data_IF_269175651564
#
_entry.id   IF_269175651564
#
_cell.length_a   1.000
_cell.length_b   1.000
_cell.length_c   1.000
_cell.angle_alpha   90.00
_cell.angle_beta   90.00
_cell.angle_gamma   90.00
#
_symmetry.space_group_name_H-M   'P 1'
#
loop_
_entity.id
_entity.type
_entity.pdbx_description
1 polymer ?
#
# COMPACT_ATOMS: atom_id res chain seq x y z
N UNK A 1 -31.48 26.85 48.88
CA UNK A 1 -30.25 27.32 49.43
C UNK A 1 -29.46 26.41 49.53
N UNK A 2 -27.94 26.21 49.51
CA UNK A 2 -26.59 25.82 49.74
C UNK A 2 -25.93 25.26 48.93
N UNK A 3 -24.91 25.88 48.42
CA UNK A 3 -23.77 25.38 47.58
C UNK A 3 -22.67 24.50 48.03
N UNK A 4 -22.47 23.99 48.04
CA UNK A 4 -20.74 23.78 48.48
C UNK A 4 -19.92 23.33 47.08
N UNK A 5 -18.29 24.20 47.59
CA UNK A 5 -17.37 24.27 46.49
C UNK A 5 -16.85 23.72 46.43
N UNK A 6 -15.95 22.85 45.36
CA UNK A 6 -14.43 23.27 45.69
C UNK A 6 -14.13 21.55 45.66
N UNK A 7 -12.95 20.96 44.49
CA UNK A 7 -11.32 21.21 44.88
C UNK A 7 -10.79 20.45 43.18
N UNK A 8 -9.85 21.22 42.80
CA UNK A 8 -9.52 20.81 41.32
C UNK A 8 -8.20 20.26 41.88
N UNK A 9 -7.59 19.09 41.30
CA UNK A 9 -6.47 18.37 41.70
C UNK A 9 -6.30 17.42 39.93
N UNK A 10 -5.20 17.86 39.28
CA UNK A 10 -5.20 17.03 38.48
C UNK A 10 -3.98 15.73 38.57
N UNK A 11 -4.48 14.74 38.21
CA UNK A 11 -3.19 13.50 38.53
C UNK A 11 -3.29 12.90 37.14
N UNK A 12 -1.93 13.52 36.44
CA UNK A 12 -0.91 12.88 35.57
C UNK A 12 -1.05 11.65 35.48
N UNK A 13 -1.75 11.58 33.79
CA UNK A 13 -1.40 9.66 33.70
C UNK A 13 -0.62 10.12 32.33
N UNK A 14 0.84 10.25 33.21
CA UNK A 14 1.91 9.14 32.30
C UNK A 14 1.76 8.08 32.21
N UNK A 15 1.25 7.40 30.98
CA UNK A 15 1.86 6.00 30.86
C UNK A 15 1.53 5.56 29.53
N UNK A 16 2.98 6.04 28.67
CA UNK A 16 3.22 4.58 28.03
C UNK A 16 3.01 4.91 26.37
N UNK A 17 3.25 5.63 25.81
CA UNK A 17 3.81 5.64 24.11
C UNK A 17 4.41 4.23 24.08
N UNK A 18 3.16 3.13 24.98
CA UNK A 18 4.10 1.96 24.15
C UNK A 18 4.25 1.67 22.43
N UNK A 19 5.39 1.50 22.35
CA UNK A 19 6.33 1.78 20.81
C UNK A 19 4.91 0.76 19.68
N UNK A 20 3.83 1.25 18.89
CA UNK A 20 3.44 0.56 17.85
C UNK A 20 4.15 -0.28 17.54
N UNK A 21 4.61 -1.65 17.01
CA UNK A 21 5.40 -2.40 16.48
C UNK A 21 5.77 -1.78 14.73
N UNK A 22 6.34 -1.03 14.59
CA UNK A 22 6.48 -0.68 13.47
C UNK A 22 6.14 -1.51 12.09
N UNK A 23 4.76 -1.34 11.70
CA UNK A 23 4.49 -1.91 10.47
C UNK A 23 5.88 -1.29 9.55
N UNK A 24 6.32 -2.53 8.52
CA UNK A 24 7.26 -2.17 8.23
C UNK A 24 7.13 -1.27 6.90
N UNK A 25 8.21 0.28 7.34
CA UNK A 25 8.22 1.13 6.91
C UNK A 25 8.66 0.65 5.38
N UNK A 26 8.38 1.52 4.49
CA UNK A 26 9.20 1.46 3.19
C UNK A 26 10.41 1.83 3.17
N UNK A 27 11.39 1.10 2.54
CA UNK A 27 12.86 1.21 2.63
C UNK A 27 13.21 2.46 2.06
N UNK A 28 12.44 3.43 1.59
CA UNK A 28 12.94 4.58 1.76
C UNK A 28 13.15 5.93 2.70
N UNK A 29 12.29 5.15 3.57
CA UNK A 29 12.42 5.87 5.02
C UNK A 29 13.61 5.98 5.60
N UNK A 30 14.69 4.53 5.21
CA UNK A 30 16.07 4.73 5.64
C UNK A 30 17.11 5.82 5.38
N UNK A 31 16.34 6.88 4.65
CA UNK A 31 17.19 7.74 3.71
C UNK A 31 16.41 9.08 4.69
N UNK A 32 15.78 8.86 5.34
CA UNK A 32 15.07 10.02 6.11
C UNK A 32 14.98 10.17 7.71
N UNK A 33 15.54 11.00 8.20
CA UNK A 33 15.22 11.46 10.10
C UNK A 33 13.82 10.26 10.34
N UNK A 34 14.34 9.58 11.48
CA UNK A 34 13.36 8.52 12.24
C UNK A 34 12.35 9.73 12.35
N UNK A 35 12.32 10.74 13.08
CA UNK A 35 11.50 11.89 14.05
C UNK A 35 11.31 12.84 12.81
N UNK A 36 9.69 12.76 12.49
CA UNK A 36 9.18 14.02 11.44
C UNK A 36 9.17 14.81 12.46
N UNK A 37 9.46 16.21 11.95
CA UNK A 37 9.52 17.95 12.17
C UNK A 37 8.24 18.22 11.55
N UNK A 38 7.55 18.95 12.83
CA UNK A 38 6.47 19.16 12.98
C UNK A 38 6.87 21.21 12.38
N UNK A 39 6.54 21.38 11.61
CA UNK A 39 6.29 22.85 10.61
C UNK A 39 5.50 23.30 10.07
N UNK A 40 4.50 24.03 10.26
CA UNK A 40 3.37 24.63 10.62
C UNK A 40 2.32 24.05 10.69
N UNK A 41 2.27 23.36 11.82
CA UNK A 41 1.42 22.19 12.07
C UNK A 41 1.99 21.08 11.35
N UNK A 42 2.31 20.94 10.60
CA UNK A 42 2.35 19.31 10.01
C UNK A 42 3.22 18.87 9.93
N UNK A 43 3.46 17.27 9.85
CA UNK A 43 4.94 16.32 10.08
C UNK A 43 5.58 16.28 8.63
N UNK A 44 6.56 16.70 8.81
CA UNK A 44 7.20 16.33 7.81
C UNK A 44 9.05 16.35 8.00
N UNK A 45 9.27 14.80 6.87
CA UNK A 45 10.05 14.02 6.99
C UNK A 45 11.11 15.13 6.41
N UNK A 46 12.87 14.76 7.18
CA UNK A 46 13.84 15.41 6.76
C UNK A 46 14.93 14.55 6.27
N UNK A 47 15.03 14.66 4.78
CA UNK A 47 16.08 14.08 4.44
C UNK A 47 17.46 14.02 5.06
N UNK A 48 18.19 13.11 5.09
CA UNK A 48 19.69 12.94 5.71
C UNK A 48 20.75 13.60 4.89
N UNK A 49 20.57 13.44 3.97
CA UNK A 49 21.62 13.64 3.40
C UNK A 49 21.59 15.19 2.77
N UNK A 50 20.30 15.84 2.43
CA UNK A 50 20.76 17.05 2.13
C UNK A 50 19.76 18.31 3.10
N UNK A 51 18.88 17.63 3.68
CA UNK A 51 18.66 18.30 4.77
C UNK A 51 16.53 19.11 4.23
N UNK A 52 16.42 18.53 3.29
CA UNK A 52 15.34 19.19 2.47
C UNK A 52 13.65 18.32 3.35
N UNK A 53 13.07 19.17 3.34
CA UNK A 53 11.57 18.76 4.30
C UNK A 53 10.56 18.15 3.23
N UNK A 54 9.90 17.17 3.38
CA UNK A 54 8.76 16.54 2.58
C UNK A 54 7.61 16.63 3.44
N UNK A 55 6.61 16.56 3.11
CA UNK A 55 5.08 16.16 3.17
C UNK A 55 5.21 14.63 3.66
N UNK A 56 4.29 13.94 4.12
CA UNK A 56 4.18 12.54 4.40
C UNK A 56 2.51 12.05 4.25
N UNK A 57 1.61 13.23 3.93
CA UNK A 57 0.27 13.02 4.11
C UNK A 57 -0.31 12.06 3.33
N UNK A 58 0.68 12.11 1.74
CA UNK A 58 -0.13 11.63 0.91
C UNK A 58 1.09 10.57 0.32
N UNK A 59 1.45 9.45 1.32
CA UNK A 59 2.45 7.99 1.09
C UNK A 59 4.01 8.46 1.24
N UNK A 60 4.33 8.12 0.54
CA UNK A 60 6.21 7.77 0.30
C UNK A 60 6.64 8.49 -1.73
N UNK A 61 5.31 8.70 -2.25
CA UNK A 61 6.23 8.80 -3.59
C UNK A 61 6.86 10.46 -3.49
N UNK A 62 6.83 11.22 -2.59
CA UNK A 62 7.33 12.22 -2.44
C UNK A 62 8.87 12.25 -2.68
N UNK A 63 8.93 11.00 -1.38
CA UNK A 63 10.12 10.89 -0.79
C UNK A 63 10.99 10.11 -1.63
N UNK A 64 10.52 8.99 -2.58
CA UNK A 64 11.05 8.23 -3.62
C UNK A 64 11.37 9.56 -4.27
N UNK A 65 10.91 10.18 -4.70
CA UNK A 65 11.24 11.04 -6.26
C UNK A 65 12.71 11.66 -5.43
N UNK A 66 12.49 12.44 -4.44
CA UNK A 66 13.85 13.12 -3.71
C UNK A 66 14.71 12.51 -4.37
N UNK A 67 15.24 11.64 -3.41
CA UNK A 67 15.73 10.42 -3.27
C UNK A 67 16.18 9.79 -4.98
N UNK A 68 15.76 9.48 -5.48
CA UNK A 68 15.75 9.13 -7.05
C UNK A 68 16.32 10.16 -7.90
N UNK A 69 15.51 11.65 -8.07
CA UNK A 69 15.59 12.89 -9.17
C UNK A 69 16.44 13.44 -8.38
N UNK A 70 16.11 13.90 -6.96
CA UNK A 70 16.46 15.50 -6.37
C UNK A 70 17.31 15.60 -5.88
N UNK A 71 17.71 14.60 -5.12
CA UNK A 71 18.46 14.52 -3.87
C UNK A 71 20.11 15.04 -4.15
N UNK A 72 20.81 15.80 -4.47
CA UNK A 72 22.17 16.21 -4.92
C UNK A 72 23.50 15.47 -4.16
N UNK A 73 22.93 15.51 -2.74
CA UNK A 73 24.00 15.25 -2.18
C UNK A 73 24.01 13.33 -1.55
N UNK A 74 23.26 12.66 -2.28
CA UNK A 74 23.21 10.94 -2.07
C UNK A 74 24.31 10.32 -3.08
N UNK A 75 24.35 9.36 -2.73
CA UNK A 75 25.53 8.76 -3.35
C UNK A 75 24.74 7.74 -4.76
N UNK A 76 25.55 7.63 -5.66
CA UNK A 76 24.89 7.23 -6.88
C UNK A 76 24.30 5.51 -7.28
N UNK A 77 25.05 4.69 -6.25
CA UNK A 77 24.63 3.95 -6.08
C UNK A 77 23.59 3.80 -5.65
N UNK A 78 23.31 4.16 -4.70
CA UNK A 78 21.93 4.44 -3.53
C UNK A 78 20.88 5.32 -4.87
N UNK A 79 21.08 5.79 -5.67
CA UNK A 79 20.07 6.84 -6.63
C UNK A 79 19.53 5.51 -7.94
N UNK A 80 20.80 4.91 -8.29
CA UNK A 80 20.56 3.85 -9.35
C UNK A 80 19.10 2.72 -8.98
N UNK A 81 19.72 2.23 -7.63
CA UNK A 81 18.52 1.12 -7.05
C UNK A 81 17.03 1.93 -6.87
N UNK A 82 16.74 3.09 -6.58
CA UNK A 82 15.88 4.03 -6.30
C UNK A 82 14.56 4.13 -7.90
N UNK A 83 16.23 4.32 -8.74
CA UNK A 83 15.05 4.78 -10.03
C UNK A 83 15.06 3.38 -10.48
N UNK A 84 15.76 2.17 -10.87
CA UNK A 84 15.27 0.57 -11.13
C UNK A 84 14.31 0.38 -10.44
N UNK A 85 13.51 0.86 -9.01
CA UNK A 85 12.38 0.25 -8.56
C UNK A 85 10.88 1.30 -9.40
N UNK A 86 11.73 2.52 -9.63
CA UNK A 86 10.75 3.77 -10.20
C UNK A 86 10.25 3.46 -11.25
N UNK A 87 11.27 2.91 -12.25
CA UNK A 87 11.48 3.08 -13.89
C UNK A 87 10.07 2.00 -13.87
N UNK A 88 8.69 2.07 -14.00
CA UNK A 88 8.14 1.37 -14.52
C UNK A 88 8.38 0.55 -15.18
N UNK A 89 8.57 -1.19 -14.91
CA UNK A 89 9.22 -1.64 -15.71
C UNK A 89 8.00 -1.99 -16.76
N UNK A 90 8.73 -1.53 -18.27
CA UNK A 90 7.32 -1.45 -18.73
C UNK A 90 6.85 -2.64 -19.33
N UNK A 91 5.26 -2.71 -18.74
CA UNK A 91 4.62 -3.82 -17.99
C UNK A 91 4.85 -4.75 -19.20
N UNK A 92 5.54 -6.03 -18.69
CA UNK A 92 5.84 -7.19 -19.07
C UNK A 92 3.86 -7.60 -19.49
N UNK A 93 3.63 -7.33 -20.92
CA UNK A 93 2.04 -6.96 -20.81
C UNK A 93 1.72 -6.08 -19.98
N UNK A 94 1.07 -4.27 -20.55
CA UNK A 94 0.45 -3.95 -19.93
C UNK A 94 -0.95 -5.37 -19.98
N UNK A 95 -1.59 -5.98 -18.39
CA UNK A 95 -2.53 -7.40 -19.02
C UNK A 95 -3.57 -6.33 -19.69
N UNK A 96 -3.57 -6.38 -21.40
CA UNK A 96 -4.53 -6.01 -21.91
C UNK A 96 -5.35 -7.54 -22.23
N UNK A 97 -6.10 -7.97 -21.82
CA UNK A 97 -7.40 -8.66 -22.05
C UNK A 97 -7.66 -8.96 -23.14
N UNK A 98 -6.87 -9.50 -23.85
CA UNK A 98 -7.34 -9.83 -25.14
C UNK A 98 -8.62 -10.99 -25.07
N UNK A 99 -9.36 -10.37 -25.24
CA UNK A 99 -10.94 -11.56 -25.52
C UNK A 99 -10.59 -12.83 -26.21
N UNK A 100 -10.06 -12.67 -27.42
CA UNK A 100 -10.00 -13.51 -28.36
C UNK A 100 -9.48 -14.73 -27.48
N UNK A 101 -7.88 -14.12 -27.39
CA UNK A 101 -7.17 -15.31 -26.80
C UNK A 101 -7.82 -16.04 -25.06
N UNK A 102 -8.18 -15.16 -24.57
CA UNK A 102 -9.08 -15.53 -23.20
C UNK A 102 -10.32 -16.36 -23.82
N UNK A 103 -11.20 -16.26 -24.89
CA UNK A 103 -12.08 -17.16 -24.97
C UNK A 103 -11.36 -18.70 -25.88
N UNK A 104 -10.71 -18.20 -26.23
CA UNK A 104 -9.95 -19.67 -26.98
C UNK A 104 -9.18 -20.27 -25.69
N UNK A 105 -8.37 -19.88 -24.58
CA UNK A 105 -8.39 -20.98 -23.72
C UNK A 105 -9.38 -21.01 -22.77
N UNK A 106 -10.46 -20.30 -22.51
CA UNK A 106 -11.37 -21.21 -21.61
C UNK A 106 -12.24 -21.59 -22.16
N UNK A 107 -12.91 -21.60 -23.58
CA UNK A 107 -13.21 -23.14 -23.97
C UNK A 107 -11.97 -24.19 -24.27
N UNK A 108 -10.80 -24.15 -24.40
CA UNK A 108 -10.36 -25.53 -24.28
C UNK A 108 -9.75 -25.99 -23.07
N UNK A 109 -10.38 -25.23 -21.57
CA UNK A 109 -10.48 -25.40 -20.43
C UNK A 109 -12.14 -26.30 -20.16
N UNK A 110 -13.15 -25.62 -20.43
CA UNK A 110 -14.18 -26.61 -20.61
C UNK A 110 -14.61 -27.31 -21.14
N UNK A 111 -14.09 -27.66 -22.43
CA UNK A 111 -13.60 -29.23 -23.03
C UNK A 111 -13.08 -29.93 -21.82
N UNK A 112 -11.71 -29.52 -21.89
CA UNK A 112 -10.86 -30.54 -20.98
C UNK A 112 -11.15 -31.23 -19.95
N UNK A 113 -12.11 -29.74 -19.11
CA UNK A 113 -12.46 -30.35 -17.95
C UNK A 113 -13.67 -31.41 -18.32
N UNK A 114 -14.17 -31.16 -19.21
CA UNK A 114 -15.75 -31.84 -19.51
C UNK A 114 -16.72 -31.48 -18.58
N UNK A 115 -17.03 -29.92 -18.46
CA UNK A 115 -17.38 -28.80 -17.79
C UNK A 115 -19.46 -29.42 -17.98
N UNK A 116 -18.95 -29.22 -19.22
CA UNK A 116 -20.76 -29.74 -19.82
C UNK A 116 -21.34 -30.85 -19.21
N UNK A 117 -20.79 -31.39 -19.58
CA UNK A 117 -21.00 -33.04 -19.46
C UNK A 117 -21.26 -33.47 -17.75
N UNK A 118 -20.14 -32.91 -17.23
CA UNK A 118 -20.35 -32.94 -15.66
C UNK A 118 -21.64 -32.17 -15.23
N UNK A 119 -22.08 -31.28 -15.83
CA UNK A 119 -23.16 -30.13 -15.44
C UNK A 119 -24.22 -31.07 -15.95
N UNK A 120 -24.79 -31.66 -17.07
CA UNK A 120 -25.86 -32.49 -17.31
C UNK A 120 -26.22 -33.84 -16.88
N UNK A 121 -25.34 -34.36 -16.22
CA UNK A 121 -24.95 -35.31 -15.82
C UNK A 121 -25.21 -35.65 -14.18
N UNK A 122 -25.33 -33.88 -13.60
CA UNK A 122 -26.02 -33.21 -12.17
C UNK A 122 -27.34 -34.05 -11.86
N UNK A 123 -27.11 -35.17 -10.53
CA UNK A 123 -28.40 -35.71 -10.51
C UNK A 123 -29.39 -34.74 -9.95
N UNK A 124 -29.16 -33.40 -9.37
CA UNK A 124 -30.21 -32.19 -9.14
C UNK A 124 -30.96 -31.70 -10.71
N UNK A 125 -30.09 -31.49 -11.81
CA UNK A 125 -30.56 -31.25 -12.93
C UNK A 125 -31.77 -31.67 -13.27
N UNK A 126 -31.89 -33.07 -13.78
CA UNK A 126 -33.23 -33.47 -14.23
C UNK A 126 -34.47 -33.21 -13.35
N UNK A 127 -34.36 -33.11 -11.64
CA UNK A 127 -35.44 -32.58 -11.02
C UNK A 127 -36.04 -31.09 -10.77
N UNK A 128 -34.89 -30.25 -11.35
CA UNK A 128 -35.32 -29.03 -11.64
C UNK A 128 -36.00 -28.93 -12.82
N UNK A 129 -35.19 -29.62 -14.24
CA UNK A 129 -36.13 -29.55 -15.35
C UNK A 129 -37.44 -29.77 -15.02
N UNK A 130 -37.78 -30.72 -14.61
CA UNK A 130 -39.01 -31.52 -14.47
C UNK A 130 -39.89 -30.62 -13.39
N UNK A 131 -39.58 -29.69 -12.81
CA UNK A 131 -40.01 -28.79 -12.34
C UNK A 131 -40.53 -27.29 -12.70
N UNK A 132 -39.88 -27.36 -13.85
CA UNK A 132 -40.91 -26.03 -14.60
C UNK A 132 -41.72 -26.50 -15.45
#
# INVERSE_FOLDING_TARGET
MSTSEGSKTADSMDEDTSQVPHARRSKVWEHYEQELVVVEGDPKAVCKYCRGQFHTKFGTSSLRTHIAEACRSIEDACRKSFLLTMKKMPSEGLLVFDEKVSRELMVKFCIHAEIPFIKFEDPHLQPWIDSL
#
